data_IF_749577406732
#
_entry.id   IF_749577406732
#
_cell.length_a   1.000
_cell.length_b   1.000
_cell.length_c   1.000
_cell.angle_alpha   90.00
_cell.angle_beta   90.00
_cell.angle_gamma   90.00
#
_symmetry.space_group_name_H-M   'P 1'
#
loop_
_entity.id
_entity.type
_entity.pdbx_description
1 polymer ?
#
# COMPACT_ATOMS: atom_id res chain seq x y z
N UNK A 1 25.80 9.34 5.10
CA UNK A 1 25.35 10.08 3.69
C UNK A 1 23.85 9.77 4.17
N UNK A 2 23.26 10.06 4.76
CA UNK A 2 21.55 9.91 4.65
C UNK A 2 21.28 10.95 3.47
N UNK A 3 21.03 10.19 2.51
CA UNK A 3 20.49 10.91 1.27
C UNK A 3 19.09 11.50 1.69
N UNK A 4 18.76 12.85 1.95
CA UNK A 4 17.70 13.60 2.51
C UNK A 4 16.92 13.13 1.76
N UNK A 5 15.66 11.60 2.21
CA UNK A 5 14.26 11.60 1.40
C UNK A 5 13.77 13.17 1.17
N UNK A 6 13.83 12.97 -0.15
CA UNK A 6 12.73 14.67 0.02
C UNK A 6 11.35 14.24 0.96
N UNK A 7 10.44 15.09 1.42
CA UNK A 7 9.16 14.82 2.14
C UNK A 7 8.03 14.01 1.83
N UNK A 8 8.42 13.47 -0.04
CA UNK A 8 7.36 12.98 -0.43
C UNK A 8 7.79 11.76 -1.04
N UNK A 9 9.17 11.10 -0.67
CA UNK A 9 9.02 9.78 -1.00
C UNK A 9 9.20 8.10 0.03
N UNK A 10 7.79 8.80 0.66
CA UNK A 10 7.39 8.18 1.21
C UNK A 10 6.80 6.52 0.32
N UNK A 11 6.43 5.59 1.04
CA UNK A 11 5.56 4.45 1.04
C UNK A 11 4.41 4.42 0.65
N UNK A 12 3.50 4.58 0.00
CA UNK A 12 2.12 4.39 -0.81
C UNK A 12 1.14 4.34 0.72
N UNK A 13 0.87 5.21 0.81
CA UNK A 13 -0.33 4.81 2.29
C UNK A 13 -1.20 4.05 2.00
N UNK A 14 -1.67 3.76 1.09
CA UNK A 14 -3.03 2.76 0.36
C UNK A 14 -1.96 1.16 0.92
N UNK A 15 -0.82 0.85 0.29
CA UNK A 15 -0.80 -0.39 1.04
C UNK A 15 -0.36 -0.58 1.73
N UNK A 16 -0.05 0.57 2.90
CA UNK A 16 -0.24 0.82 4.69
C UNK A 16 -1.17 0.37 5.40
N UNK A 17 -2.55 0.88 4.57
CA UNK A 17 -3.82 0.38 4.61
C UNK A 17 -4.29 -1.00 4.58
N UNK A 18 -4.13 -1.14 3.33
CA UNK A 18 -4.18 -2.94 3.08
C UNK A 18 -3.47 -3.78 3.62
N UNK A 19 -2.27 -3.58 4.53
CA UNK A 19 -1.49 -4.23 5.49
C UNK A 19 -2.19 -4.31 6.88
N UNK A 20 -2.19 -3.02 6.89
CA UNK A 20 -3.08 -2.46 8.50
C UNK A 20 -4.12 -3.38 8.69
N UNK A 21 -5.12 -3.61 7.44
CA UNK A 21 -6.89 -4.05 7.20
C UNK A 21 -6.22 -5.50 7.97
N UNK A 22 -5.36 -6.11 6.81
CA UNK A 22 -4.88 -7.54 6.75
C UNK A 22 -4.45 -7.66 8.44
N UNK A 23 -3.84 -6.99 9.23
CA UNK A 23 -2.69 -7.39 10.57
C UNK A 23 -4.16 -6.95 11.51
N UNK A 24 -5.21 -6.24 11.40
CA UNK A 24 -6.19 -6.18 12.39
C UNK A 24 -6.88 -8.10 12.39
N UNK A 25 -6.77 -8.56 11.27
CA UNK A 25 -7.31 -10.14 11.62
C UNK A 25 -6.35 -10.96 11.53
N UNK A 26 -5.61 -10.92 10.44
CA UNK A 26 -4.31 -11.98 11.30
C UNK A 26 -3.35 -11.99 11.50
N UNK A 27 -3.43 -10.92 12.24
CA UNK A 27 -1.91 -10.56 13.54
C UNK A 27 -2.32 -10.97 15.10
N UNK A 28 -1.09 -10.37 15.27
CA UNK A 28 -1.03 -11.52 16.83
C UNK A 28 -2.24 -10.68 17.72
N UNK A 29 -2.87 -11.25 18.50
CA UNK A 29 -3.83 -10.78 19.61
C UNK A 29 -2.89 -10.63 20.96
N UNK A 30 -2.65 -9.27 21.89
CA UNK A 30 -2.19 -9.04 23.07
C UNK A 30 -1.50 -10.40 23.83
N UNK A 31 -2.20 -11.52 24.20
CA UNK A 31 -1.39 -12.03 24.45
C UNK A 31 -0.47 -13.21 24.02
N UNK A 32 -0.26 -13.12 22.98
CA UNK A 32 0.40 -13.56 21.72
C UNK A 32 1.94 -12.71 22.10
N UNK A 33 2.03 -11.27 22.20
CA UNK A 33 2.86 -10.64 22.15
C UNK A 33 4.32 -11.24 23.17
N UNK A 34 4.04 -11.98 24.18
CA UNK A 34 4.95 -12.75 25.30
C UNK A 34 5.46 -14.03 24.78
N UNK A 35 4.37 -14.75 23.94
CA UNK A 35 3.85 -16.06 24.21
C UNK A 35 4.84 -16.74 22.82
N UNK A 36 5.48 -16.08 22.11
CA UNK A 36 5.72 -16.44 20.61
C UNK A 36 5.17 -17.11 19.93
N UNK A 37 3.97 -17.63 20.11
CA UNK A 37 2.79 -17.75 18.90
C UNK A 37 2.56 -16.90 17.89
N UNK A 38 2.41 -17.41 16.83
CA UNK A 38 1.59 -16.90 15.30
C UNK A 38 2.39 -15.42 15.06
N UNK A 39 3.89 -14.98 15.79
CA UNK A 39 4.98 -14.10 15.85
C UNK A 39 4.98 -14.04 13.75
N UNK A 40 4.96 -14.85 13.14
CA UNK A 40 4.98 -14.67 11.74
C UNK A 40 4.10 -15.26 10.71
N UNK A 41 2.57 -15.33 11.37
CA UNK A 41 1.69 -15.41 10.35
C UNK A 41 1.25 -14.51 9.54
N UNK A 42 1.02 -13.47 10.10
CA UNK A 42 0.84 -11.66 9.27
C UNK A 42 2.02 -11.72 8.12
N UNK A 43 3.27 -11.85 8.49
CA UNK A 43 4.35 -12.19 7.46
C UNK A 43 3.97 -12.90 5.64
N UNK A 44 3.07 -13.64 6.16
CA UNK A 44 2.37 -14.32 4.62
C UNK A 44 1.49 -13.67 4.01
N UNK A 45 0.54 -13.38 4.75
CA UNK A 45 -0.69 -12.31 4.22
C UNK A 45 -0.17 -10.77 4.15
N UNK A 46 0.84 -10.58 4.75
CA UNK A 46 1.20 -9.14 3.94
C UNK A 46 2.33 -9.34 2.55
N UNK A 47 3.19 -10.30 2.63
CA UNK A 47 3.70 -10.60 1.69
C UNK A 47 2.98 -10.82 0.59
N UNK A 48 1.73 -11.67 0.18
CA UNK A 48 1.14 -11.73 -0.14
C UNK A 48 0.55 -10.38 -0.94
N UNK A 49 -0.06 -9.51 -0.57
CA UNK A 49 -0.34 -8.44 -0.75
C UNK A 49 0.77 -7.54 -1.06
N UNK A 50 1.76 -7.33 -0.74
CA UNK A 50 3.05 -6.69 -1.00
C UNK A 50 3.28 -7.15 -2.47
N UNK A 51 3.50 -8.59 -2.90
CA UNK A 51 3.89 -9.16 -4.01
C UNK A 51 3.21 -8.89 -5.02
N UNK A 52 1.72 -8.41 -4.91
CA UNK A 52 1.06 -8.33 -5.96
C UNK A 52 1.09 -6.79 -6.19
N UNK A 53 0.94 -6.11 -5.25
CA UNK A 53 1.66 -4.65 -5.53
C UNK A 53 2.98 -4.36 -6.53
N UNK A 54 3.78 -4.86 -6.05
CA UNK A 54 5.03 -4.91 -6.26
C UNK A 54 4.78 -5.93 -8.09
N UNK A 55 3.76 -6.50 -8.12
CA UNK A 55 4.07 -6.81 -9.52
C UNK A 55 2.98 -6.12 -10.39
N UNK A 56 2.10 -5.11 -9.86
CA UNK A 56 1.37 -3.97 -10.82
C UNK A 56 2.25 -3.03 -10.73
N UNK A 57 2.28 -2.61 -9.88
CA UNK A 57 3.00 -1.39 -10.08
C UNK A 57 4.50 -1.06 -9.82
N UNK A 58 5.46 -2.33 -9.69
CA UNK A 58 6.97 -1.95 -9.52
C UNK A 58 7.52 -1.52 -8.53
N UNK A 59 6.84 -0.96 -7.12
CA UNK A 59 7.35 -0.14 -6.65
C UNK A 59 6.55 0.35 -5.57
N UNK A 60 7.26 0.15 -4.25
CA UNK A 60 5.95 0.86 -3.06
C UNK A 60 6.13 2.17 -3.12
N UNK A 61 7.14 2.99 -3.67
CA UNK A 61 6.75 4.52 -3.57
C UNK A 61 5.99 5.24 -4.27
N UNK A 62 5.79 6.51 -3.81
CA UNK A 62 4.62 7.01 -4.09
C UNK A 62 5.32 7.98 -5.90
N UNK A 63 6.62 8.04 -5.89
CA UNK A 63 7.48 8.57 -6.63
C UNK A 63 7.65 7.98 -8.17
N UNK A 64 7.32 6.45 -7.99
CA UNK A 64 7.82 6.07 -9.31
C UNK A 64 6.52 5.32 -9.52
N UNK A 65 5.65 5.11 -8.83
CA UNK A 65 4.20 4.91 -9.44
C UNK A 65 3.44 6.22 -10.01
N UNK A 66 4.11 7.53 -9.69
CA UNK A 66 3.70 8.66 -10.61
C UNK A 66 4.48 8.38 -12.09
N UNK A 67 5.71 8.06 -11.95
CA UNK A 67 6.28 8.22 -12.99
C UNK A 67 5.49 7.00 -13.86
N UNK A 68 4.96 5.54 -13.31
CA UNK A 68 4.16 4.93 -14.24
C UNK A 68 2.83 5.30 -14.95
N UNK A 69 2.31 5.94 -14.00
CA UNK A 69 1.26 6.05 -14.33
C UNK A 69 0.75 7.91 -14.81
N UNK A 70 1.37 8.66 -14.70
CA UNK A 70 2.34 9.88 -15.14
C UNK A 70 3.00 10.10 -16.25
N UNK A 71 3.75 9.41 -16.09
CA UNK A 71 5.28 9.92 -16.88
C UNK A 71 5.76 10.26 -16.49
N UNK A 72 5.59 11.28 -14.99
CA UNK A 72 6.30 12.18 -14.51
C UNK A 72 6.07 11.97 -12.81
N UNK A 73 6.97 13.13 -12.24
CA UNK A 73 6.45 13.48 -10.68
C UNK A 73 5.78 14.77 -10.54
N UNK A 74 5.35 15.42 -9.30
CA UNK A 74 4.35 16.19 -9.07
C UNK A 74 5.08 16.46 -7.49
N UNK A 75 5.67 17.75 -7.76
CA UNK A 75 5.89 18.94 -6.31
C UNK A 75 4.02 19.06 -6.07
N UNK A 76 3.98 18.82 -4.97
CA UNK A 76 2.82 18.99 -4.32
C UNK A 76 2.27 20.23 -3.17
N UNK A 77 3.88 20.97 -2.98
CA UNK A 77 4.04 22.15 -2.27
C UNK A 77 3.94 23.43 -3.86
N UNK A 78 4.12 22.91 -4.92
CA UNK A 78 4.32 23.65 -5.88
C UNK A 78 2.22 23.95 -6.19
N UNK A 79 1.32 24.82 -6.27
CA UNK A 79 0.43 24.75 -6.70
C UNK A 79 -0.49 24.35 -8.52
N UNK A 80 0.76 25.24 -9.19
CA UNK A 80 0.95 24.56 -10.32
C UNK A 80 0.78 23.09 -11.10
N UNK A 81 1.78 22.45 -10.04
CA UNK A 81 2.22 21.45 -10.57
C UNK A 81 0.82 20.37 -9.66
N UNK A 82 0.27 20.69 -9.06
CA UNK A 82 -0.90 20.13 -8.30
C UNK A 82 -1.88 20.19 -8.94
N UNK A 83 -2.15 21.86 -9.66
CA UNK A 83 -3.19 21.67 -10.54
C UNK A 83 -3.39 20.50 -11.49
N UNK A 84 -2.07 20.48 -12.25
CA UNK A 84 -1.83 19.80 -13.46
C UNK A 84 -2.04 18.24 -12.73
N UNK A 85 -1.29 17.76 -11.49
CA UNK A 85 -1.79 16.45 -11.27
C UNK A 85 -2.96 16.38 -11.13
N UNK A 86 -4.21 17.22 -10.81
CA UNK A 86 -5.37 16.98 -10.56
C UNK A 86 -6.08 17.04 -12.14
N UNK A 87 -5.46 17.72 -12.57
CA UNK A 87 -6.06 18.18 -14.59
C UNK A 87 -5.96 16.77 -15.05
N UNK A 88 -4.19 15.54 -14.72
CA UNK A 88 -4.35 14.69 -15.57
C UNK A 88 -5.04 13.61 -14.50
N UNK A 89 -5.97 13.76 -13.57
CA UNK A 89 -6.56 12.82 -13.31
C UNK A 89 -6.22 11.74 -11.72
N UNK A 90 -5.09 12.86 -11.67
CA UNK A 90 -5.04 12.35 -10.07
C UNK A 90 -5.77 11.89 -9.01
N UNK A 91 -6.67 12.58 -8.47
CA UNK A 91 -7.73 12.06 -7.64
C UNK A 91 -9.48 11.71 -8.38
N UNK A 92 -8.93 11.31 -9.89
CA UNK A 92 -10.53 10.93 -10.26
C UNK A 92 -10.36 9.35 -10.86
N UNK A 93 -9.06 8.57 -11.25
CA UNK A 93 -8.66 7.70 -11.67
C UNK A 93 -7.51 6.99 -11.09
N UNK A 94 -6.32 7.83 -11.35
CA UNK A 94 -5.26 7.06 -10.68
C UNK A 94 -4.92 6.95 -9.49
N UNK A 95 -4.69 7.41 -8.74
CA UNK A 95 -4.71 7.07 -6.67
C UNK A 95 -5.85 6.60 -6.47
N UNK A 96 -7.43 6.78 -7.28
CA UNK A 96 -8.20 6.30 -6.51
C UNK A 96 -8.10 4.49 -7.20
N UNK A 97 -7.54 4.37 -8.28
CA UNK A 97 -7.60 3.24 -8.62
C UNK A 97 -6.74 1.73 -7.71
N UNK A 98 -5.20 2.79 -7.54
CA UNK A 98 -4.36 2.00 -6.71
C UNK A 98 -4.91 1.79 -5.49
N UNK A 99 -6.13 2.45 -4.69
CA UNK A 99 -6.37 2.43 -3.82
C UNK A 99 -7.70 1.52 -3.56
N UNK A 100 -8.34 1.32 -5.05
CA UNK A 100 -9.45 0.32 -5.33
C UNK A 100 -8.30 -1.21 -5.30
N UNK A 101 -7.36 -1.18 -6.14
CA UNK A 101 -6.80 -2.49 -6.17
C UNK A 101 -5.96 -2.95 -4.87
N UNK A 102 -5.66 -2.02 -4.16
CA UNK A 102 -5.09 -2.35 -2.96
C UNK A 102 -6.42 -2.84 -1.73
N UNK A 103 -7.38 -2.35 -1.59
CA UNK A 103 -8.43 -2.59 -0.71
C UNK A 103 -9.46 -4.04 -1.27
N UNK A 104 -8.89 -4.15 -2.76
CA UNK A 104 -9.81 -5.44 -3.51
C UNK A 104 -9.05 -6.61 -2.70
N UNK A 105 -7.43 -6.43 -2.83
CA UNK A 105 -6.65 -7.52 -2.67
C UNK A 105 -6.31 -7.57 -1.28
N UNK A 106 -6.08 -6.69 -0.59
CA UNK A 106 -6.41 -7.14 0.91
C UNK A 106 -8.23 -7.57 1.47
N UNK A 107 -9.03 -6.92 0.74
CA UNK A 107 -10.11 -8.21 1.16
C UNK A 107 -10.80 -9.55 0.73
N UNK A 108 -9.56 -9.65 -0.42
CA UNK A 108 -9.33 -11.78 -0.76
C UNK A 108 -8.87 -12.11 0.16
N UNK A 109 -7.61 -11.64 0.69
CA UNK A 109 -6.76 -12.81 0.81
C UNK A 109 -7.44 -12.55 2.38
N UNK A 110 -8.14 -11.28 3.13
CA UNK A 110 -9.10 -11.77 4.36
C UNK A 110 -10.28 -12.80 4.46
N UNK A 111 -11.08 -12.53 2.62
CA UNK A 111 -11.81 -13.29 3.12
C UNK A 111 -10.89 -15.04 2.75
N UNK A 112 -10.27 -15.16 1.82
CA UNK A 112 -9.78 -16.66 2.47
C UNK A 112 -9.22 -17.05 3.03
N UNK A 113 -8.85 -16.40 4.25
CA UNK A 113 -8.23 -16.91 5.49
C UNK A 113 -9.05 -16.80 5.72
N UNK A 114 -10.10 -16.34 6.20
CA UNK A 114 -11.43 -16.58 7.67
C UNK A 114 -12.41 -17.92 6.51
N UNK A 115 -12.49 -18.00 5.67
CA UNK A 115 -13.19 -19.27 4.68
C UNK A 115 -12.36 -20.54 5.44
N UNK A 116 -10.79 -20.35 5.75
CA UNK A 116 -10.04 -21.75 5.82
C UNK A 116 -10.47 -22.25 7.61
N UNK A 117 -10.79 -21.19 7.97
CA UNK A 117 -11.20 -21.42 9.41
C UNK A 117 -12.26 -22.00 9.66
N UNK A 118 -13.40 -22.08 8.72
CA UNK A 118 -14.78 -22.77 9.01
C UNK A 118 -14.84 -23.96 8.39
#
# INVERSE_FOLDING_TARGET
MVEQLSPLEGHVVQLVGGLLAISSIVGRNYEDFSGGKNRRRVFQYAKKLYDRFIEEYGSPLCRDIHMKLFGRTFNFFDPKEYAEFEKLGGHIDKCPSVSGNVARWAAEIILDEIKVKK
#
